data_IF_426885675753
#
_entry.id   IF_426885675753
#
_cell.length_a   1.000
_cell.length_b   1.000
_cell.length_c   1.000
_cell.angle_alpha   90.00
_cell.angle_beta   90.00
_cell.angle_gamma   90.00
#
_symmetry.space_group_name_H-M   'P 1'
#
loop_
_entity.id
_entity.type
_entity.pdbx_description
1 polymer ?
#
# COMPACT_ATOMS: atom_id res chain seq x y z
N UNK A 1 -33.17 26.90 -28.78
CA UNK A 1 -32.00 26.61 -28.21
C UNK A 1 -31.40 25.67 -27.35
N UNK A 2 -31.37 24.63 -27.53
CA UNK A 2 -30.70 23.60 -25.81
C UNK A 2 -29.60 23.66 -25.70
N UNK A 3 -28.99 24.64 -24.56
CA UNK A 3 -27.88 24.79 -24.40
C UNK A 3 -27.55 23.37 -23.77
N UNK A 4 -26.31 22.76 -24.23
CA UNK A 4 -25.94 21.78 -23.54
C UNK A 4 -24.68 21.65 -22.38
N UNK A 5 -24.81 21.88 -21.27
CA UNK A 5 -23.64 22.06 -20.62
C UNK A 5 -22.88 20.59 -20.69
N UNK A 6 -21.66 21.49 -20.32
CA UNK A 6 -20.43 20.23 -20.45
C UNK A 6 -20.40 19.56 -19.23
N UNK A 7 -20.86 17.88 -19.31
CA UNK A 7 -20.46 16.68 -17.99
C UNK A 7 -19.20 17.02 -17.50
N UNK A 8 -18.44 17.61 -16.73
CA UNK A 8 -17.23 17.04 -15.92
C UNK A 8 -17.46 15.89 -15.64
N UNK A 9 -16.73 15.25 -15.88
CA UNK A 9 -15.87 13.54 -15.60
C UNK A 9 -15.79 13.60 -13.89
N UNK A 10 -16.46 12.87 -13.24
CA UNK A 10 -15.61 13.31 -11.85
C UNK A 10 -15.07 11.82 -11.67
N UNK A 11 -13.89 12.02 -11.59
CA UNK A 11 -12.94 10.89 -11.51
C UNK A 11 -13.08 10.05 -10.43
N UNK A 12 -13.34 8.69 -10.58
CA UNK A 12 -13.68 7.59 -10.33
C UNK A 12 -12.43 7.30 -8.96
N UNK A 13 -13.47 7.06 -7.75
CA UNK A 13 -12.44 6.64 -6.58
C UNK A 13 -11.64 5.32 -6.96
N UNK A 14 -11.74 4.37 -7.82
CA UNK A 14 -10.31 3.55 -8.32
C UNK A 14 -9.49 4.51 -9.17
N UNK A 15 -9.89 5.45 -10.08
CA UNK A 15 -8.55 6.12 -10.45
C UNK A 15 -7.74 7.02 -9.36
N UNK A 16 -8.18 8.00 -8.52
CA UNK A 16 -7.94 8.32 -7.27
C UNK A 16 -6.71 7.49 -6.28
N UNK A 17 -7.55 6.20 -6.01
CA UNK A 17 -6.62 4.79 -5.22
C UNK A 17 -5.82 4.65 -6.30
N UNK A 18 -5.79 4.28 -7.92
CA UNK A 18 -4.36 4.33 -8.52
C UNK A 18 -3.33 5.19 -8.34
N UNK A 19 -3.45 5.99 -8.77
CA UNK A 19 -2.91 7.33 -8.38
C UNK A 19 -2.35 7.35 -7.16
N UNK A 20 -2.65 7.29 -6.18
CA UNK A 20 -2.03 6.93 -4.48
C UNK A 20 -1.30 6.19 -4.54
N UNK A 21 -1.53 5.19 -5.26
CA UNK A 21 -0.34 3.83 -5.12
C UNK A 21 0.15 4.10 -5.83
N UNK A 22 0.26 4.57 -6.97
CA UNK A 22 1.96 5.17 -7.77
C UNK A 22 2.42 6.06 -6.83
N UNK A 23 2.14 7.47 -6.19
CA UNK A 23 3.23 7.82 -5.20
C UNK A 23 3.44 7.35 -4.43
N UNK A 24 2.52 6.63 -3.45
CA UNK A 24 3.26 5.72 -2.31
C UNK A 24 4.77 4.96 -2.91
N UNK A 25 4.04 4.27 -3.91
CA UNK A 25 5.79 3.21 -4.50
C UNK A 25 6.84 4.39 -4.93
N UNK A 26 6.36 5.50 -5.61
CA UNK A 26 7.50 6.31 -5.59
C UNK A 26 8.01 6.88 -4.08
N UNK A 27 7.31 7.00 -2.93
CA UNK A 27 7.59 7.71 -1.71
C UNK A 27 9.03 6.36 -1.08
N UNK A 28 8.05 5.23 -1.43
CA UNK A 28 9.35 3.73 -0.91
C UNK A 28 10.15 3.83 -1.76
N UNK A 29 10.40 4.51 -3.21
CA UNK A 29 11.56 4.29 -4.06
C UNK A 29 12.48 5.21 -3.54
N UNK A 30 11.95 7.01 -3.00
CA UNK A 30 12.73 8.01 -2.90
C UNK A 30 13.58 7.34 -1.22
N UNK A 31 12.35 6.85 -0.21
CA UNK A 31 13.25 6.75 1.16
C UNK A 31 14.02 5.60 0.76
N UNK A 32 14.44 4.74 -0.07
CA UNK A 32 15.36 3.54 -0.34
C UNK A 32 16.19 4.44 -1.17
N UNK A 33 16.40 5.45 -2.03
CA UNK A 33 17.40 5.85 -2.63
C UNK A 33 17.98 7.22 -1.07
N UNK A 34 17.69 7.71 -0.40
CA UNK A 34 17.81 8.45 0.20
C UNK A 34 18.18 7.43 1.45
N UNK A 35 18.37 6.19 1.49
CA UNK A 35 19.54 5.42 2.25
C UNK A 35 20.03 4.66 1.52
N UNK A 36 20.52 5.28 0.50
CA UNK A 36 21.82 5.01 -0.80
C UNK A 36 21.44 3.53 -0.70
N UNK A 37 20.23 2.94 -0.97
CA UNK A 37 20.07 1.69 -1.59
C UNK A 37 20.36 1.01 -3.12
N UNK A 38 21.44 0.47 -3.61
CA UNK A 38 21.83 0.24 -4.94
C UNK A 38 20.86 -0.62 -5.83
N UNK A 39 19.80 -0.81 -5.53
CA UNK A 39 19.16 -1.74 -6.06
C UNK A 39 17.49 -1.08 -6.35
N UNK A 40 17.23 -0.22 -7.22
CA UNK A 40 15.58 -0.25 -7.55
C UNK A 40 14.55 -0.95 -7.54
N UNK A 41 13.57 -0.39 -6.26
CA UNK A 41 12.39 -1.52 -6.04
C UNK A 41 11.94 -1.86 -7.33
N UNK A 42 11.00 -2.53 -7.53
CA UNK A 42 9.81 -2.65 -8.97
C UNK A 42 9.03 -2.92 -8.00
N UNK A 43 7.50 -2.53 -8.98
CA UNK A 43 6.39 -3.95 -8.54
C UNK A 43 6.09 -5.11 -9.07
N UNK A 44 5.93 -5.71 -8.21
CA UNK A 44 5.54 -6.86 -8.05
C UNK A 44 4.36 -7.34 -8.37
N UNK A 45 3.44 -7.81 -9.34
CA UNK A 45 1.78 -8.25 -9.38
C UNK A 45 1.34 -9.09 -8.06
N UNK A 46 2.22 -9.96 -7.54
CA UNK A 46 1.73 -11.45 -6.42
C UNK A 46 1.52 -10.13 -4.95
N UNK A 47 3.14 -9.62 -4.91
CA UNK A 47 2.59 -8.47 -3.40
C UNK A 47 1.82 -7.25 -3.67
N UNK A 48 1.16 -6.76 -4.62
CA UNK A 48 0.28 -6.30 -5.28
C UNK A 48 -1.06 -6.89 -4.34
N UNK A 49 -1.30 -8.22 -5.10
CA UNK A 49 -2.15 -8.47 -4.64
C UNK A 49 -2.19 -9.32 -3.40
N UNK A 50 -1.41 -9.70 -2.68
CA UNK A 50 -1.36 -9.58 -0.90
C UNK A 50 -1.65 -8.20 -0.39
N UNK A 51 -1.10 -7.01 -1.16
CA UNK A 51 -1.82 -5.93 -0.42
C UNK A 51 -3.06 -5.40 -0.94
N UNK A 52 -3.66 -6.05 -1.81
CA UNK A 52 -5.44 -6.26 -2.32
C UNK A 52 -5.67 -6.73 -1.17
N UNK A 53 -5.59 -7.91 -1.25
CA UNK A 53 -6.49 -8.61 -0.05
C UNK A 53 -6.67 -8.34 1.29
N UNK A 54 -5.41 -7.84 1.88
CA UNK A 54 -5.06 -7.59 2.89
C UNK A 54 -6.15 -5.52 3.29
N UNK A 55 -5.98 -5.28 2.19
CA UNK A 55 -6.62 -3.64 2.30
C UNK A 55 -8.13 -4.04 2.39
N UNK A 56 -8.49 -5.06 1.69
CA UNK A 56 -9.89 -5.54 1.09
C UNK A 56 -10.68 -6.00 2.91
N UNK A 57 -9.56 -6.63 3.22
CA UNK A 57 -9.88 -7.01 5.07
C UNK A 57 -9.70 -5.98 5.86
N UNK A 58 -8.71 -5.44 5.90
CA UNK A 58 -8.63 -4.24 6.77
C UNK A 58 -9.82 -3.16 6.81
N UNK A 59 -10.14 -3.16 5.22
CA UNK A 59 -11.45 -2.01 5.28
C UNK A 59 -13.11 -2.31 5.63
N UNK A 60 -12.93 -3.90 5.39
CA UNK A 60 -14.40 -4.57 6.04
C UNK A 60 -14.49 -4.80 7.19
N UNK A 61 -13.08 -4.78 7.90
CA UNK A 61 -13.35 -5.43 9.11
C UNK A 61 -12.68 -4.78 10.58
N UNK A 62 -13.47 -3.48 10.85
CA UNK A 62 -13.43 -2.12 11.69
C UNK A 62 -12.25 -2.47 12.77
N UNK A 63 -12.27 -3.58 13.38
CA UNK A 63 -11.37 -3.67 14.43
C UNK A 63 -9.81 -4.25 14.27
N UNK A 64 -9.82 -4.52 12.70
CA UNK A 64 -8.27 -4.65 12.38
C UNK A 64 -7.99 -3.29 12.24
N UNK A 65 -6.35 -2.91 13.11
CA UNK A 65 -5.80 -1.85 12.80
C UNK A 65 -4.19 -2.06 12.52
N UNK A 66 -3.97 -3.55 12.17
CA UNK A 66 -2.35 -3.67 11.93
C UNK A 66 -2.35 -5.02 11.00
N UNK A 67 -1.09 -5.54 10.96
CA UNK A 67 -0.32 -6.61 10.03
C UNK A 67 -1.61 -7.98 9.74
N UNK A 68 -2.19 -8.41 11.26
CA UNK A 68 -2.72 -9.41 10.87
C UNK A 68 -4.49 -9.45 10.43
N UNK A 69 -4.39 -10.40 9.16
CA UNK A 69 -5.89 -10.74 8.50
C UNK A 69 -6.71 -10.63 9.71
N UNK A 70 -7.99 -10.95 9.19
CA UNK A 70 -8.98 -11.35 10.00
C UNK A 70 -8.95 -12.81 9.99
N UNK A 71 -8.25 -13.30 9.57
CA UNK A 71 -8.51 -15.10 9.03
C UNK A 71 -6.97 -15.09 9.90
N UNK A 72 -6.46 -14.46 10.47
CA UNK A 72 -4.60 -15.02 11.25
C UNK A 72 -3.88 -14.64 10.11
N UNK A 73 -3.74 -14.92 8.99
CA UNK A 73 -2.69 -14.70 8.37
C UNK A 73 -1.89 -13.25 8.44
N UNK A 74 -0.60 -13.86 8.22
CA UNK A 74 1.14 -12.69 8.28
C UNK A 74 0.99 -12.01 7.24
N UNK A 75 1.51 -11.04 7.08
CA UNK A 75 2.16 -10.65 5.06
C UNK A 75 2.74 -11.61 4.65
N UNK A 76 3.69 -12.94 5.26
CA UNK A 76 4.43 -13.49 5.06
C UNK A 76 3.39 -14.86 4.09
N UNK A 77 2.23 -15.10 4.86
CA UNK A 77 0.52 -16.12 4.66
C UNK A 77 0.25 -15.42 3.30
N UNK A 78 -0.02 -14.23 3.29
CA UNK A 78 -0.74 -13.44 2.27
C UNK A 78 0.08 -13.41 1.04
N UNK A 79 1.70 -13.41 1.06
CA UNK A 79 2.76 -12.93 -0.66
C UNK A 79 3.20 -14.41 -0.27
N UNK A 80 3.09 -15.86 0.00
CA UNK A 80 2.92 -16.84 0.19
C UNK A 80 1.92 -17.53 -0.79
N UNK A 81 0.57 -17.34 -0.40
CA UNK A 81 -0.56 -17.45 -0.95
C UNK A 81 -0.70 -16.89 -2.66
N UNK A 82 0.10 -16.03 -2.90
CA UNK A 82 0.36 -15.05 -4.18
C UNK A 82 1.84 -15.54 -4.83
N UNK A 83 2.27 -16.94 -4.20
CA UNK A 83 3.32 -17.59 -4.88
C UNK A 83 4.49 -16.85 -5.07
N UNK A 84 4.70 -15.30 -4.36
CA UNK A 84 5.84 -14.96 -3.53
C UNK A 84 6.71 -15.58 -2.86
N UNK A 85 7.78 -16.15 -3.85
CA UNK A 85 9.28 -16.66 -2.94
C UNK A 85 10.00 -15.58 -2.45
N UNK A 86 10.45 -15.82 -0.96
CA UNK A 86 11.03 -14.75 -0.56
C UNK A 86 11.15 -14.11 1.06
N UNK A 87 11.08 -13.18 1.43
CA UNK A 87 10.70 -12.68 2.79
C UNK A 87 9.69 -11.74 2.46
N UNK A 88 8.51 -12.01 2.86
CA UNK A 88 7.56 -10.77 2.82
C UNK A 88 7.45 -9.61 4.17
N UNK A 89 7.28 -8.30 4.69
CA UNK A 89 7.29 -7.64 5.26
C UNK A 89 5.78 -6.51 4.57
N UNK A 90 5.45 -6.03 5.65
CA UNK A 90 4.27 -4.86 5.21
C UNK A 90 4.84 -3.36 6.13
N UNK A 91 3.73 -2.92 5.65
CA UNK A 91 3.16 -1.40 6.25
C UNK A 91 2.01 -1.20 6.06
N UNK A 92 0.89 -1.01 7.03
CA UNK A 92 -0.55 -0.61 6.94
C UNK A 92 -0.70 1.21 7.15
N UNK A 93 -1.13 1.57 6.34
CA UNK A 93 -1.85 2.77 7.07
C UNK A 93 -3.62 3.00 7.18
N UNK A 94 -4.35 3.55 8.46
CA UNK A 94 -5.65 3.89 8.24
C UNK A 94 -6.16 5.17 8.49
N UNK A 95 -6.48 5.72 8.00
CA UNK A 95 -7.10 6.94 8.81
C UNK A 95 -8.70 6.80 8.59
N UNK A 96 -9.42 7.10 9.82
CA UNK A 96 -10.91 7.04 10.28
C UNK A 96 -11.97 8.50 8.89
N UNK A 97 -11.02 8.19 7.14
CA UNK A 97 -11.95 9.57 6.60
C UNK A 97 -12.21 8.69 5.43
N UNK A 98 -12.65 9.26 4.58
CA UNK A 98 -13.15 9.05 3.06
C UNK A 98 -11.76 8.75 2.39
N UNK A 99 -11.09 9.88 2.70
CA UNK A 99 -9.74 9.77 1.96
C UNK A 99 -8.48 9.70 2.52
N UNK A 100 -7.19 9.64 2.18
CA UNK A 100 -5.68 9.23 2.89
C UNK A 100 -5.16 9.89 1.76
N UNK A 101 -3.91 11.21 2.00
CA UNK A 101 -3.05 11.53 1.11
C UNK A 101 -1.76 10.69 1.56
N UNK A 102 -1.05 10.99 0.19
CA UNK A 102 0.74 10.38 0.62
C UNK A 102 1.53 11.24 1.82
N UNK A 103 0.81 12.29 2.02
CA UNK A 103 1.78 12.70 3.34
C UNK A 103 1.09 12.17 4.44
N UNK A 104 -0.05 11.83 4.32
CA UNK A 104 -0.49 11.15 6.21
C UNK A 104 -0.22 9.85 6.09
N UNK A 105 0.07 9.04 4.85
CA UNK A 105 0.47 7.86 4.53
C UNK A 105 2.40 7.65 4.88
N UNK A 106 2.70 9.02 4.83
CA UNK A 106 4.07 8.85 5.17
C UNK A 106 4.00 9.72 6.55
N UNK A 107 3.52 10.11 7.40
CA UNK A 107 3.26 10.45 8.22
C UNK A 107 3.34 9.59 9.93
N UNK A 108 2.33 8.51 9.27
CA UNK A 108 2.15 7.24 9.80
C UNK A 108 3.36 6.32 9.97
N UNK A 109 4.39 6.45 8.57
CA UNK A 109 5.18 4.89 8.13
C UNK A 109 6.75 5.90 8.70
N UNK A 110 7.36 7.10 8.30
CA UNK A 110 8.65 7.98 8.80
C UNK A 110 8.33 8.11 10.24
N UNK A 111 7.32 8.17 11.17
CA UNK A 111 7.40 8.63 12.35
C UNK A 111 7.25 7.25 13.72
N UNK A 112 7.18 6.10 12.85
CA UNK A 112 7.01 5.28 13.45
C UNK A 112 8.93 4.17 13.19
N UNK A 113 9.39 3.96 14.03
CA UNK A 113 10.69 3.39 13.62
C UNK A 113 10.99 1.87 13.10
N UNK A 114 9.53 1.13 13.61
CA UNK A 114 9.78 -0.32 12.63
C UNK A 114 9.13 -0.03 10.99
N UNK A 115 7.98 0.47 11.14
CA UNK A 115 7.57 1.18 9.85
C UNK A 115 8.56 1.57 8.94
N UNK A 116 9.49 2.68 9.27
CA UNK A 116 10.83 3.53 8.76
C UNK A 116 11.66 2.62 8.32
N UNK A 117 11.58 1.82 9.15
CA UNK A 117 13.05 0.64 8.51
C UNK A 117 12.80 -0.73 7.76
N UNK A 118 11.15 -0.70 7.79
CA UNK A 118 10.74 -1.70 6.70
C UNK A 118 10.69 -0.79 5.02
N UNK A 119 9.91 0.41 5.36
CA UNK A 119 10.23 1.12 4.18
C UNK A 119 11.64 1.29 3.38
N UNK A 120 12.29 1.85 3.96
CA UNK A 120 14.39 2.20 3.69
C UNK A 120 14.92 0.97 3.60
N UNK A 121 14.84 -0.49 3.74
CA UNK A 121 15.17 -1.53 3.46
C UNK A 121 15.76 -1.94 2.02
N UNK A 122 17.22 -1.88 2.28
CA UNK A 122 17.37 -2.19 0.70
C UNK A 122 17.26 -3.17 0.36
N UNK A 123 17.32 -4.29 1.18
CA UNK A 123 17.14 -5.96 0.85
C UNK A 123 15.37 -5.88 0.22
N UNK A 124 14.62 -4.97 0.13
CA UNK A 124 13.42 -4.62 0.11
C UNK A 124 13.35 -4.27 -1.57
N UNK A 125 13.62 -5.30 -2.55
CA UNK A 125 13.58 -4.44 -4.21
C UNK A 125 12.09 -5.40 -4.54
N UNK A 126 10.65 -5.85 -4.22
CA UNK A 126 10.19 -6.28 -4.57
C UNK A 126 8.73 -5.43 -3.80
N UNK A 127 7.58 -5.01 -4.42
CA UNK A 127 6.79 -4.08 -4.04
C UNK A 127 5.70 -4.33 -4.36
N UNK A 128 4.38 -4.56 -3.59
CA UNK A 128 3.15 -4.31 -3.84
C UNK A 128 2.67 -3.13 -3.33
N UNK A 129 1.84 -2.10 -3.74
CA UNK A 129 1.22 -1.17 -2.82
C UNK A 129 -0.77 -1.20 -3.47
N UNK A 130 -1.59 -1.58 -2.23
CA UNK A 130 -2.90 -0.95 -2.73
C UNK A 130 -3.78 -0.32 -1.69
N UNK A 131 -4.74 0.76 -2.30
CA UNK A 131 -5.77 1.67 -1.68
C UNK A 131 -7.17 1.28 -1.31
N UNK A 132 -7.85 1.01 -0.61
CA UNK A 132 -9.39 0.97 -0.73
C UNK A 132 -10.17 2.17 -0.05
N UNK A 133 -10.78 2.90 -0.18
CA UNK A 133 -11.85 3.56 0.42
C UNK A 133 -13.24 3.56 0.90
N UNK A 134 -13.82 3.20 2.07
CA UNK A 134 -15.24 3.76 2.45
C UNK A 134 -15.36 5.33 2.97
N UNK A 135 -16.66 5.15 3.24
CA UNK A 135 -17.42 6.56 3.67
C UNK A 135 -16.85 6.65 5.31
N UNK A 136 -16.63 5.15 6.07
CA UNK A 136 -16.12 5.73 7.63
C UNK A 136 -14.45 5.33 7.65
N UNK A 137 -13.70 5.05 6.42
CA UNK A 137 -11.75 4.96 6.39
C UNK A 137 -11.23 4.33 5.09
N UNK A 138 -10.49 4.75 5.28
CA UNK A 138 -9.30 4.52 4.12
C UNK A 138 -8.23 3.51 4.27
N UNK A 139 -8.10 2.68 3.42
CA UNK A 139 -6.86 1.60 3.57
C UNK A 139 -5.83 2.08 2.94
N UNK A 140 -4.48 2.13 3.51
CA UNK A 140 -3.25 1.56 2.18
C UNK A 140 -2.35 0.94 2.55
N UNK A 141 -2.39 -0.07 2.22
CA UNK A 141 -1.17 -1.27 2.19
C UNK A 141 -0.04 -1.83 1.20
N UNK A 142 1.32 -1.42 1.82
CA UNK A 142 2.58 -1.65 1.22
C UNK A 142 2.94 -2.76 1.43
N UNK A 143 3.54 -4.14 0.60
CA UNK A 143 4.02 -4.92 1.24
C UNK A 143 5.28 -5.10 0.19
N UNK A 144 6.44 -5.13 1.25
CA UNK A 144 7.84 -5.45 0.82
C UNK A 144 8.67 -6.59 0.66
N UNK A 145 9.07 -6.63 -0.27
CA UNK A 145 9.37 -8.61 -0.16
C UNK A 145 11.01 -8.53 -0.58
N UNK A 146 11.98 -9.26 -0.51
CA UNK A 146 12.97 -9.72 -0.55
C UNK A 146 13.14 -10.81 -1.13
N UNK A 147 13.28 -10.78 -2.55
CA UNK A 147 13.07 -12.01 -3.05
C UNK A 147 14.29 -13.42 -2.88
N UNK A 148 14.06 -14.59 -2.97
CA UNK A 148 14.80 -15.65 -2.69
C UNK A 148 15.64 -15.06 -4.10
N UNK A 149 17.43 -15.27 -3.69
CA UNK A 149 18.34 -15.77 -4.63
C UNK A 149 17.93 -16.67 -5.55
#
# INVERSE_FOLDING_TARGET
MFAVAPAVAVPSAQADNKRLNESVFVNIYTAQKQNDCPTEPKLDRRLVEAARLHTLDVLNNPNLDGDIGSDGSTPQDRANAQGFVGKASETVAINPAIAISGIEILGQWWYDPPRRAIMQDCANTAIGVWSENSLARSVVVAVYGRPAL
#
